data_IF_914758367385
#
_entry.id   IF_914758367385
#
_cell.length_a   1.000
_cell.length_b   1.000
_cell.length_c   1.000
_cell.angle_alpha   90.00
_cell.angle_beta   90.00
_cell.angle_gamma   90.00
#
_symmetry.space_group_name_H-M   'P 1'
#
loop_
_entity.id
_entity.type
_entity.pdbx_description
1 polymer ?
#
# COMPACT_ATOMS: atom_id res chain seq x y z
N UNK A 1 8.29 15.50 38.17
CA UNK A 1 7.52 14.85 37.45
C UNK A 1 6.43 15.17 36.58
N UNK A 2 7.20 15.31 34.78
CA UNK A 2 6.25 15.74 34.54
C UNK A 2 5.60 14.77 33.45
N UNK A 3 4.35 15.08 33.60
CA UNK A 3 3.18 14.35 32.18
C UNK A 3 3.29 14.29 31.13
N UNK A 4 3.83 13.64 30.15
CA UNK A 4 3.67 14.23 29.05
C UNK A 4 2.32 14.38 28.04
N UNK A 5 1.40 14.96 27.64
CA UNK A 5 0.02 15.02 27.18
C UNK A 5 -0.22 13.37 25.97
N UNK A 6 -0.97 12.82 26.06
CA UNK A 6 -1.40 12.19 24.49
C UNK A 6 -0.95 12.58 23.33
N UNK A 7 -0.45 12.23 22.42
CA UNK A 7 -0.33 13.16 21.53
C UNK A 7 0.58 13.73 20.85
N UNK A 8 1.81 13.53 21.30
CA UNK A 8 3.41 13.68 21.03
C UNK A 8 3.88 12.70 20.93
N UNK A 9 4.03 12.19 19.62
CA UNK A 9 5.19 10.99 19.63
C UNK A 9 6.72 11.58 19.63
N UNK A 10 7.01 10.95 20.39
CA UNK A 10 8.70 11.14 20.46
C UNK A 10 9.51 10.18 19.57
N UNK A 11 10.31 11.37 19.03
CA UNK A 11 11.34 10.37 18.05
C UNK A 11 12.02 9.08 18.40
N UNK A 12 11.99 8.52 19.35
CA UNK A 12 12.87 7.38 20.56
C UNK A 12 11.71 6.13 19.72
N UNK A 13 10.20 6.17 19.53
CA UNK A 13 9.32 5.34 19.84
C UNK A 13 8.73 4.96 18.27
N UNK A 14 9.39 3.56 18.38
CA UNK A 14 9.19 2.88 16.96
C UNK A 14 7.81 2.88 16.44
N UNK A 15 7.90 3.30 14.87
CA UNK A 15 6.51 3.64 13.81
C UNK A 15 5.61 2.74 14.14
N UNK A 16 4.71 2.94 14.84
CA UNK A 16 3.31 2.16 14.66
C UNK A 16 1.97 2.38 13.58
N UNK A 17 2.07 1.93 12.81
CA UNK A 17 0.72 2.18 11.45
C UNK A 17 -0.37 1.50 11.88
N UNK A 18 -1.08 2.73 12.19
CA UNK A 18 -2.51 2.57 12.88
C UNK A 18 -3.27 2.55 11.78
N UNK A 19 -4.35 1.40 11.48
CA UNK A 19 -4.95 1.11 10.48
C UNK A 19 -6.58 1.97 11.49
N UNK A 20 -6.26 1.81 12.73
CA UNK A 20 -7.46 2.11 13.62
C UNK A 20 -7.31 2.90 14.20
N UNK A 21 -8.56 3.91 13.79
CA UNK A 21 -7.93 5.82 15.18
C UNK A 21 -8.33 5.95 16.60
N UNK A 22 -7.92 4.58 17.07
CA UNK A 22 -7.57 4.43 18.42
C UNK A 22 -5.93 4.00 19.12
N UNK A 23 -5.03 4.12 18.45
CA UNK A 23 -3.65 3.92 18.68
C UNK A 23 -2.65 5.01 18.22
N UNK A 24 -1.64 4.84 18.96
CA UNK A 24 -0.70 6.34 18.73
C UNK A 24 0.07 6.32 17.83
N UNK A 25 -0.44 7.42 17.20
CA UNK A 25 0.99 7.90 15.24
C UNK A 25 2.04 7.91 15.77
N UNK A 26 2.72 7.10 15.69
CA UNK A 26 4.23 7.53 16.44
C UNK A 26 5.01 8.23 15.26
N UNK A 27 4.56 8.61 14.36
CA UNK A 27 5.90 8.65 13.19
C UNK A 27 5.13 9.92 12.35
N UNK A 28 6.11 10.64 11.31
CA UNK A 28 5.20 11.32 10.01
C UNK A 28 4.90 9.88 9.38
N UNK A 29 3.69 10.70 8.69
CA UNK A 29 2.73 9.52 7.98
C UNK A 29 2.64 10.27 6.85
N UNK A 30 1.88 9.87 5.64
CA UNK A 30 1.17 10.27 4.54
C UNK A 30 0.42 9.22 3.94
N UNK A 31 -0.65 9.45 4.20
CA UNK A 31 -2.04 8.41 3.28
C UNK A 31 -1.72 8.16 1.69
N UNK A 32 -1.71 6.85 1.41
CA UNK A 32 -1.57 6.58 -0.02
C UNK A 32 -2.72 6.27 -0.36
N UNK A 33 -3.84 6.88 -1.41
CA UNK A 33 -4.27 6.39 -2.10
C UNK A 33 -4.50 5.99 -3.49
N UNK A 34 -4.72 4.52 -4.33
CA UNK A 34 -4.58 4.77 -5.54
C UNK A 34 -6.03 4.63 -6.32
N UNK A 35 -6.19 4.93 -7.46
CA UNK A 35 -7.64 4.35 -8.06
C UNK A 35 -7.56 3.07 -8.36
N UNK A 36 -8.17 2.77 -8.46
CA UNK A 36 -8.50 1.31 -8.79
C UNK A 36 -8.17 0.34 -10.20
N UNK A 37 -7.43 -0.61 -10.13
CA UNK A 37 -6.50 -0.75 -11.27
C UNK A 37 -8.09 -1.82 -12.17
N UNK A 38 -7.91 -1.90 -13.37
CA UNK A 38 -8.95 -2.70 -14.04
C UNK A 38 -8.16 -4.06 -14.65
N UNK A 39 -7.74 -5.05 -14.68
CA UNK A 39 -7.45 -5.88 -14.98
C UNK A 39 -8.35 -7.17 -15.98
N UNK A 40 -8.07 -7.55 -16.82
CA UNK A 40 -8.64 -8.41 -17.80
C UNK A 40 -7.35 -9.87 -17.75
N UNK A 41 -8.07 -10.86 -17.74
CA UNK A 41 -7.50 -12.08 -17.70
C UNK A 41 -8.21 -13.44 -18.14
N UNK A 42 -7.53 -13.70 -19.68
CA UNK A 42 -8.03 -14.99 -20.16
C UNK A 42 -9.44 -14.84 -20.90
N UNK A 43 -9.92 -13.53 -21.34
CA UNK A 43 -11.45 -13.68 -21.60
C UNK A 43 -12.44 -13.69 -20.60
N UNK A 44 -12.11 -14.48 -19.72
CA UNK A 44 -13.17 -15.10 -18.64
C UNK A 44 -13.31 -14.41 -17.65
N UNK A 45 -11.98 -13.41 -17.07
CA UNK A 45 -11.54 -12.98 -15.56
C UNK A 45 -11.90 -11.45 -16.23
N UNK A 46 -12.28 -10.93 -14.12
CA UNK A 46 -12.29 -9.23 -14.79
C UNK A 46 -12.15 -8.85 -13.45
N UNK A 47 -10.96 -8.65 -13.25
CA UNK A 47 -10.49 -7.74 -11.99
C UNK A 47 -10.73 -6.60 -11.57
N UNK A 48 -10.89 -5.90 -10.17
CA UNK A 48 -10.86 -4.51 -9.68
C UNK A 48 -9.26 -4.89 -8.75
N UNK A 49 -8.36 -4.19 -8.91
CA UNK A 49 -7.17 -4.36 -7.70
C UNK A 49 -7.49 -2.54 -7.25
N UNK A 50 -7.42 -3.11 -5.75
CA UNK A 50 -7.12 -1.38 -5.06
C UNK A 50 -5.96 -1.55 -4.37
N UNK A 51 -5.36 -0.61 -4.14
CA UNK A 51 -4.24 0.02 -3.68
C UNK A 51 -4.28 0.68 -2.48
N UNK A 52 -4.25 0.59 -1.27
CA UNK A 52 -4.05 2.03 -0.28
C UNK A 52 -3.03 1.48 0.30
N UNK A 53 -2.49 2.94 1.31
CA UNK A 53 -1.04 2.32 1.94
C UNK A 53 -0.93 3.46 2.90
N UNK A 54 0.44 3.70 3.47
CA UNK A 54 0.85 4.67 3.91
C UNK A 54 2.62 4.81 4.11
N UNK A 55 2.68 6.17 3.77
CA UNK A 55 4.32 6.27 3.47
C UNK A 55 4.25 7.00 4.97
N UNK A 56 5.79 6.65 5.55
CA UNK A 56 6.28 6.69 6.71
C UNK A 56 7.87 7.18 6.98
N UNK A 57 8.47 7.53 7.96
CA UNK A 57 9.44 7.87 8.32
C UNK A 57 9.80 7.33 9.93
N UNK A 58 10.48 6.52 9.45
CA UNK A 58 11.17 6.01 11.13
C UNK A 58 11.01 4.34 11.22
N UNK A 59 11.60 3.66 12.25
CA UNK A 59 11.53 2.07 12.07
C UNK A 59 10.22 1.71 12.30
N UNK A 60 9.37 1.02 11.36
CA UNK A 60 8.77 -0.14 12.03
C UNK A 60 8.76 -1.01 13.24
N UNK A 61 7.53 -0.66 13.96
CA UNK A 61 7.45 -1.33 15.12
C UNK A 61 7.70 -3.14 14.80
N UNK A 62 8.51 -3.76 15.90
CA UNK A 62 8.53 -5.03 16.01
C UNK A 62 7.61 -6.27 15.65
N UNK A 63 6.82 -5.66 15.71
CA UNK A 63 5.10 -6.52 15.93
C UNK A 63 4.65 -6.20 14.07
N UNK A 64 4.95 -5.20 13.59
CA UNK A 64 4.54 -4.87 12.06
C UNK A 64 5.11 -5.70 11.43
N UNK A 65 4.51 -6.00 10.12
CA UNK A 65 4.63 -6.80 8.85
C UNK A 65 5.90 -6.74 7.85
N UNK A 66 6.88 -5.58 8.29
CA UNK A 66 7.90 -5.15 7.88
C UNK A 66 8.57 -4.36 9.06
N UNK A 67 9.25 -5.23 10.26
CA UNK A 67 10.04 -4.98 10.97
C UNK A 67 11.03 -3.87 10.43
N UNK A 68 11.32 -2.68 11.35
CA UNK A 68 12.55 -1.86 10.87
C UNK A 68 12.51 -1.11 9.75
N UNK A 69 11.90 -1.37 8.30
CA UNK A 69 11.91 -0.47 7.46
C UNK A 69 11.57 1.07 7.99
N UNK A 70 12.36 1.97 7.10
CA UNK A 70 12.47 3.38 7.27
C UNK A 70 12.05 4.18 6.04
N UNK A 71 11.48 5.28 5.97
CA UNK A 71 11.25 5.74 4.58
C UNK A 71 10.83 5.05 3.53
N UNK A 72 9.49 4.21 3.61
CA UNK A 72 9.06 3.61 2.89
C UNK A 72 7.46 3.47 3.03
N UNK A 73 6.80 3.23 1.53
CA UNK A 73 5.65 3.09 1.74
C UNK A 73 5.13 1.33 2.13
N UNK A 74 4.48 1.34 3.00
CA UNK A 74 3.51 0.18 2.84
C UNK A 74 2.07 0.66 2.47
N UNK A 75 1.82 -0.63 1.19
CA UNK A 75 0.62 -0.74 0.67
C UNK A 75 -0.60 -2.00 0.94
N UNK A 76 -1.37 -1.59 1.44
CA UNK A 76 -2.59 -2.76 0.86
C UNK A 76 -2.49 -2.87 -0.40
N UNK A 77 -2.87 -4.29 -1.00
CA UNK A 77 -3.01 -4.50 -2.18
C UNK A 77 -4.17 -5.77 -2.22
N UNK A 78 -5.57 -5.38 -2.19
CA UNK A 78 -6.56 -6.55 -2.68
C UNK A 78 -6.77 -6.25 -4.01
N UNK A 79 -7.78 -7.92 -4.10
CA UNK A 79 -8.82 -7.35 -5.39
C UNK A 79 -9.68 -6.93 -4.56
N UNK A 80 -10.11 -5.42 -5.61
CA UNK A 80 -11.25 -5.24 -5.67
C UNK A 80 -12.34 -5.70 -6.21
N UNK A 81 -13.18 -5.69 -4.90
CA UNK A 81 -14.77 -6.14 -5.34
C UNK A 81 -14.96 -6.31 -6.58
N UNK A 82 -15.57 -6.88 -7.19
CA UNK A 82 -15.94 -7.02 -8.45
C UNK A 82 -16.11 -5.55 -8.99
N UNK A 83 -16.70 -5.60 -10.89
CA UNK A 83 -17.29 -4.51 -10.80
C UNK A 83 -19.12 -4.18 -10.55
N UNK A 84 -19.67 -5.11 -9.93
CA UNK A 84 -21.04 -4.92 -8.93
C UNK A 84 -20.37 -5.09 -7.59
N UNK A 85 -20.10 -4.43 -7.14
CA UNK A 85 -19.29 -3.79 -5.33
C UNK A 85 -18.91 -5.25 -4.84
N UNK A 86 -19.27 -4.97 -3.08
CA UNK A 86 -17.92 -4.96 -2.25
C UNK A 86 -18.78 -6.81 -1.61
N UNK A 87 -19.87 -6.98 -2.26
CA UNK A 87 -20.57 -8.18 -1.86
C UNK A 87 -20.43 -9.06 -2.83
N UNK A 88 -20.38 -8.79 -4.09
CA UNK A 88 -20.62 -9.43 -5.09
C UNK A 88 -19.56 -10.74 -4.99
N UNK A 89 -19.83 -11.86 -6.06
CA UNK A 89 -19.15 -12.78 -6.16
C UNK A 89 -17.58 -12.73 -7.21
N UNK A 90 -16.72 -12.81 -5.81
CA UNK A 90 -15.09 -12.85 -6.67
C UNK A 90 -14.86 -13.82 -7.84
N UNK A 91 -16.33 -14.39 -8.67
CA UNK A 91 -16.23 -15.66 -9.48
C UNK A 91 -15.68 -15.39 -10.91
N UNK A 92 -15.10 -13.90 -10.89
CA UNK A 92 -14.78 -13.16 -12.15
C UNK A 92 -13.80 -12.55 -11.47
N UNK A 93 -13.01 -12.25 -10.41
CA UNK A 93 -11.02 -12.68 -9.91
C UNK A 93 -10.67 -13.29 -10.45
N UNK A 94 -9.48 -12.70 -10.84
CA UNK A 94 -8.43 -13.40 -10.99
C UNK A 94 -7.37 -13.54 -10.46
N UNK A 95 -6.51 -14.77 -10.40
CA UNK A 95 -5.17 -14.71 -9.60
C UNK A 95 -3.78 -13.85 -10.06
N UNK A 96 -3.94 -12.76 -10.06
CA UNK A 96 -2.92 -11.69 -10.79
C UNK A 96 -1.65 -11.38 -9.91
N UNK A 97 -0.70 -11.20 -10.65
CA UNK A 97 0.57 -10.71 -9.75
C UNK A 97 0.33 -9.19 -10.17
N UNK A 98 0.17 -8.27 -8.74
CA UNK A 98 0.48 -6.82 -8.90
C UNK A 98 1.74 -6.44 -9.18
N UNK A 99 1.73 -5.50 -9.90
CA UNK A 99 3.17 -4.86 -9.87
C UNK A 99 3.22 -3.19 -9.76
N UNK A 100 4.31 -2.87 -8.45
CA UNK A 100 4.31 -1.26 -8.03
C UNK A 100 5.71 -1.04 -8.92
N UNK A 101 5.81 -0.07 -9.44
CA UNK A 101 6.61 0.95 -9.82
C UNK A 101 6.81 1.33 -9.58
N UNK A 102 7.66 2.36 -9.44
CA UNK A 102 8.05 3.73 -8.19
C UNK A 102 9.06 4.38 -9.12
N UNK A 103 9.04 5.39 -8.51
CA UNK A 103 9.74 6.67 -8.84
C UNK A 103 10.25 7.73 -7.87
N UNK A 104 10.94 7.93 -7.05
CA UNK A 104 11.06 9.23 -6.33
C UNK A 104 11.46 10.52 -7.58
N UNK A 105 10.85 10.99 -7.08
CA UNK A 105 10.81 12.48 -8.64
C UNK A 105 12.32 13.25 -8.28
N UNK A 106 12.46 13.29 -6.55
CA UNK A 106 13.61 13.88 -5.84
C UNK A 106 15.18 13.68 -6.15
N UNK A 107 15.68 12.50 -5.90
CA UNK A 107 16.24 11.19 -5.91
C UNK A 107 16.94 10.64 -7.46
N UNK A 108 15.65 10.61 -7.63
CA UNK A 108 15.95 10.05 -9.27
C UNK A 108 15.87 8.64 -9.18
N UNK A 109 16.13 7.84 -8.14
CA UNK A 109 15.70 6.41 -7.82
C UNK A 109 14.54 5.83 -8.50
N UNK A 110 14.43 4.31 -8.89
CA UNK A 110 13.06 4.06 -9.10
C UNK A 110 13.58 2.30 -9.29
N UNK A 111 12.33 1.57 -8.81
CA UNK A 111 11.91 0.42 -8.75
C UNK A 111 10.71 -0.23 -9.04
N UNK A 112 10.68 -1.51 -8.70
CA UNK A 112 9.54 -2.41 -9.31
C UNK A 112 9.59 -3.25 -7.98
N UNK A 113 8.42 -3.31 -7.40
CA UNK A 113 7.38 -4.47 -6.64
C UNK A 113 6.94 -5.40 -7.38
N UNK A 114 7.15 -6.67 -6.98
CA UNK A 114 6.07 -7.46 -7.49
C UNK A 114 5.25 -8.47 -6.38
N UNK A 115 3.89 -8.66 -6.05
CA UNK A 115 3.29 -9.07 -5.26
C UNK A 115 2.01 -10.14 -6.37
N UNK A 116 2.27 -11.30 -5.67
CA UNK A 116 0.85 -11.99 -6.08
C UNK A 116 -0.26 -12.15 -5.47
N UNK A 117 -1.20 -11.58 -5.69
CA UNK A 117 -2.93 -11.39 -5.37
C UNK A 117 -3.40 -12.32 -5.34
N UNK A 118 -4.09 -13.31 -5.00
CA UNK A 118 -5.16 -14.48 -5.14
C UNK A 118 -6.54 -13.84 -5.25
N UNK A 119 -7.17 -13.99 -6.23
CA UNK A 119 -8.86 -13.66 -6.20
C UNK A 119 -9.62 -13.61 -5.26
N UNK A 120 -9.19 -14.91 -3.75
CA UNK A 120 -9.81 -14.53 -2.57
C UNK A 120 -9.71 -13.33 -1.65
N UNK A 121 -8.33 -12.78 -2.10
CA UNK A 121 -7.77 -11.89 -1.39
C UNK A 121 -8.69 -10.30 -1.24
N UNK A 122 -9.72 -10.18 -0.81
CA UNK A 122 -10.47 -8.86 -1.05
C UNK A 122 -10.09 -7.75 0.44
N UNK A 123 -10.78 -7.38 0.54
CA UNK A 123 -10.29 -5.79 1.80
C UNK A 123 -10.24 -6.41 3.24
N UNK A 124 -10.94 -7.49 3.23
CA UNK A 124 -10.70 -8.11 4.70
C UNK A 124 -9.57 -8.79 4.88
N UNK A 125 -8.84 -9.64 3.81
CA UNK A 125 -7.72 -10.17 3.97
C UNK A 125 -6.57 -9.39 2.41
N UNK A 126 -5.84 -8.46 2.95
CA UNK A 126 -5.14 -7.79 1.09
C UNK A 126 -4.20 -8.24 1.33
N UNK A 127 -3.14 -8.40 1.13
CA UNK A 127 -1.74 -8.18 1.12
C UNK A 127 -0.78 -6.81 0.81
N UNK A 128 -0.13 -6.99 2.29
CA UNK A 128 0.98 -5.84 2.77
C UNK A 128 2.11 -5.82 1.42
N UNK A 129 2.39 -4.64 1.05
CA UNK A 129 3.72 -4.90 0.04
C UNK A 129 4.45 -3.75 0.92
N UNK A 130 5.76 -3.96 1.47
CA UNK A 130 6.56 -2.67 1.30
C UNK A 130 7.58 -2.27 0.18
N UNK A 131 7.33 -1.20 -0.06
CA UNK A 131 7.79 -0.16 -1.34
C UNK A 131 8.71 0.71 -0.56
N UNK A 132 10.20 0.45 -0.72
CA UNK A 132 11.78 1.13 -0.35
C UNK A 132 12.15 2.20 -1.15
N UNK A 133 11.36 3.48 -0.86
CA UNK A 133 11.50 4.79 -2.19
C UNK A 133 12.60 5.28 -1.33
N UNK A 134 12.66 5.58 -0.40
CA UNK A 134 13.66 6.68 0.34
C UNK A 134 12.44 7.66 0.52
N UNK A 135 12.91 8.85 1.25
CA UNK A 135 12.21 10.16 1.26
C UNK A 135 11.71 10.99 0.17
N UNK A 136 10.92 11.68 0.23
CA UNK A 136 10.79 12.66 -0.95
C UNK A 136 9.70 12.10 -1.44
N UNK A 137 8.98 13.12 -2.73
CA UNK A 137 8.00 12.89 -3.53
C UNK A 137 8.21 11.62 -4.73
N UNK A 138 7.24 10.79 -4.23
CA UNK A 138 7.35 9.48 -4.60
C UNK A 138 6.14 8.92 -5.85
N UNK A 139 6.27 9.06 -7.27
CA UNK A 139 5.41 8.37 -8.12
C UNK A 139 5.25 6.77 -8.38
N UNK A 140 4.10 6.40 -7.85
CA UNK A 140 3.80 4.67 -7.83
C UNK A 140 2.76 4.84 -8.87
N UNK A 141 3.00 3.68 -9.82
CA UNK A 141 2.18 2.83 -11.15
C UNK A 141 2.38 1.70 -10.68
N UNK A 142 0.32 1.25 -10.35
CA UNK A 142 0.37 -0.13 -10.21
C UNK A 142 -0.37 -0.85 -11.67
N UNK A 143 0.34 -1.79 -11.74
CA UNK A 143 -0.37 -2.55 -13.23
C UNK A 143 -0.48 -4.50 -12.80
N UNK A 144 -1.09 -5.05 -13.63
CA UNK A 144 -0.36 -6.19 -13.41
C UNK A 144 0.21 -7.01 -14.14
N UNK A 145 0.20 -8.18 -14.37
CA UNK A 145 1.36 -8.80 -15.37
C UNK A 145 0.13 -9.23 -16.26
N UNK A 146 -1.19 -8.95 -16.07
CA UNK A 146 -2.20 -9.03 -17.25
C UNK A 146 -2.32 -8.01 -17.82
N UNK A 147 -3.22 -8.21 -18.98
CA UNK A 147 -3.70 -6.80 -20.00
C UNK A 147 -4.23 -6.14 -18.73
N UNK A 148 -3.90 -5.19 -18.28
CA UNK A 148 -4.28 -4.06 -17.82
C UNK A 148 -4.63 -2.50 -18.24
N UNK A 149 -5.17 -1.35 -16.85
CA UNK A 149 -4.97 -0.05 -17.31
C UNK A 149 -4.33 0.35 -16.06
N UNK A 150 -2.91 0.52 -16.07
CA UNK A 150 -1.71 1.15 -15.68
C UNK A 150 -2.55 2.56 -14.74
N UNK A 151 -2.53 2.41 -13.32
CA UNK A 151 -3.10 3.83 -12.52
C UNK A 151 -1.91 4.32 -11.96
N UNK A 152 -1.61 5.52 -11.86
CA UNK A 152 -0.48 6.23 -11.08
C UNK A 152 -1.06 6.86 -10.10
N UNK A 153 -0.07 7.23 -9.11
CA UNK A 153 -0.54 8.57 -7.83
C UNK A 153 1.02 8.75 -7.30
N UNK A 154 1.14 9.75 -6.92
CA UNK A 154 1.77 10.40 -6.44
C UNK A 154 1.69 10.86 -4.95
N UNK A 155 2.86 10.07 -4.12
CA UNK A 155 2.51 10.03 -2.39
C UNK A 155 3.78 10.99 -1.99
N UNK A 156 3.76 11.74 -1.02
CA UNK A 156 5.25 12.11 0.02
C UNK A 156 6.03 10.91 1.13
N UNK A 157 6.99 10.46 1.08
CA UNK A 157 7.43 10.02 2.22
C UNK A 157 8.23 10.77 2.74
N UNK A 158 7.74 11.48 4.29
CA UNK A 158 8.68 12.26 4.81
C UNK A 158 9.82 11.76 5.23
#
# INVERSE_FOLDING_TARGET
MFVAAPGVASAADPCQLGWSNVGPRSCAMTDVGMAPVLTLGNGICAGMMVASGTAFDGPLYHYSTFPGATHAIDLRISQGFSPLGEWAPTILACDVTAIVDWRNLDTGRSGSVSQFIPASHTSTRPMNVLVNTGPGRVQLTLRTDHPSIPVSTEAFVP
#
